data_IF_139863225072
#
_entry.id   IF_139863225072
#
_cell.length_a   1.000
_cell.length_b   1.000
_cell.length_c   1.000
_cell.angle_alpha   90.00
_cell.angle_beta   90.00
_cell.angle_gamma   90.00
#
_symmetry.space_group_name_H-M   'P 1'
#
loop_
_entity.id
_entity.type
_entity.pdbx_description
1 polymer ?
#
# COMPACT_ATOMS: atom_id res chain seq x y z
N UNK A 1 -7.19 3.43 -14.12
CA UNK A 1 -7.01 1.82 -14.62
C UNK A 1 -5.66 1.29 -14.52
N UNK A 2 -4.86 1.47 -15.24
CA UNK A 2 -3.63 1.30 -15.54
C UNK A 2 -2.58 1.28 -14.24
N UNK A 3 -2.64 2.69 -13.94
CA UNK A 3 -2.08 2.85 -12.26
C UNK A 3 -2.22 2.10 -11.37
N UNK A 4 -3.72 2.13 -11.57
CA UNK A 4 -4.45 0.94 -10.33
C UNK A 4 -3.95 -0.60 -11.04
N UNK A 5 -3.49 -0.81 -11.53
CA UNK A 5 -3.04 -2.75 -12.27
C UNK A 5 -1.69 -2.18 -12.09
N UNK A 6 -0.45 -1.66 -12.33
CA UNK A 6 0.54 -1.73 -12.08
C UNK A 6 0.90 -1.37 -10.74
N UNK A 7 0.40 -0.54 -10.03
CA UNK A 7 0.79 -0.50 -8.38
C UNK A 7 0.39 -2.18 -7.71
N UNK A 8 -0.44 -2.72 -7.89
CA UNK A 8 -1.44 -3.94 -7.55
C UNK A 8 -0.12 -5.13 -8.04
N UNK A 9 0.34 -4.95 -9.92
CA UNK A 9 1.46 -5.78 -9.80
C UNK A 9 2.79 -5.05 -9.51
N UNK A 10 3.12 -4.86 -8.57
CA UNK A 10 4.01 -4.21 -8.00
C UNK A 10 4.26 -4.65 -6.87
N UNK A 11 3.06 -4.49 -5.89
CA UNK A 11 2.76 -4.96 -4.64
C UNK A 11 2.59 -6.63 -4.87
N UNK A 12 2.79 -6.96 -5.58
CA UNK A 12 2.72 -8.96 -6.13
C UNK A 12 4.19 -9.14 -6.00
N UNK A 13 4.67 -8.72 -6.87
CA UNK A 13 6.05 -9.11 -7.01
C UNK A 13 7.15 -8.23 -5.94
N UNK A 14 6.57 -7.76 -4.73
CA UNK A 14 7.24 -7.81 -3.26
C UNK A 14 6.97 -8.99 -2.78
N UNK A 15 5.57 -9.16 -2.33
CA UNK A 15 4.82 -10.23 -1.98
C UNK A 15 5.69 -11.60 -1.79
N UNK A 16 5.71 -12.01 -3.50
CA UNK A 16 6.66 -12.91 -4.26
C UNK A 16 7.75 -13.27 -3.66
N UNK A 17 8.49 -12.54 -3.61
CA UNK A 17 9.74 -11.90 -2.96
C UNK A 17 10.00 -12.59 -1.66
N UNK A 18 9.07 -12.21 -0.86
CA UNK A 18 8.71 -12.22 0.16
C UNK A 18 8.13 -13.62 1.10
N UNK A 19 7.76 -14.55 -0.05
CA UNK A 19 7.32 -15.94 -0.06
C UNK A 19 6.25 -15.94 0.81
N UNK A 20 4.96 -14.35 0.56
CA UNK A 20 3.81 -14.38 0.80
C UNK A 20 2.95 -14.51 -0.56
N UNK A 21 1.58 -14.88 0.35
CA UNK A 21 0.60 -15.30 -1.08
C UNK A 21 -0.26 -13.63 -0.70
N UNK A 22 -0.63 -13.35 -2.16
CA UNK A 22 -1.48 -12.59 -2.10
C UNK A 22 -2.69 -12.50 -3.13
N UNK A 23 -3.94 -12.15 -2.58
CA UNK A 23 -5.25 -12.20 -3.36
C UNK A 23 -6.41 -11.73 -3.22
N UNK A 24 -7.05 -11.09 -4.14
CA UNK A 24 -8.17 -10.06 -4.08
C UNK A 24 -9.35 -10.54 -2.84
N UNK A 25 -9.86 -9.83 -1.85
CA UNK A 25 -10.79 -10.09 -1.08
C UNK A 25 -11.74 -10.96 -2.08
N UNK A 26 -13.03 -11.66 -1.49
CA UNK A 26 -14.04 -11.48 -1.77
C UNK A 26 -15.17 -11.25 -1.94
N UNK A 27 -15.02 -10.15 -0.68
CA UNK A 27 -15.89 -8.75 -0.30
C UNK A 27 -15.24 -7.78 -0.62
N UNK A 28 -15.52 -7.03 -1.38
CA UNK A 28 -15.26 -5.44 -1.63
C UNK A 28 -15.97 -4.31 -1.20
N UNK A 29 -15.99 -4.38 0.50
CA UNK A 29 -16.50 -3.51 1.33
C UNK A 29 -15.96 -2.54 2.08
N UNK A 30 -14.48 -3.14 2.48
CA UNK A 30 -13.75 -2.63 3.55
C UNK A 30 -12.24 -1.54 2.53
N UNK A 31 -12.19 -1.14 1.80
CA UNK A 31 -11.24 -0.81 1.33
C UNK A 31 -9.98 -1.39 1.22
N UNK A 32 -10.08 -2.67 1.00
CA UNK A 32 -8.80 -3.64 1.06
C UNK A 32 -9.02 -4.38 -0.27
N UNK A 33 -7.50 -4.13 -1.06
CA UNK A 33 -7.58 -4.57 -2.64
C UNK A 33 -6.52 -5.26 -2.60
N UNK A 34 -5.89 -6.00 -1.64
CA UNK A 34 -5.34 -7.60 -1.02
C UNK A 34 -5.00 -7.51 -0.22
N UNK A 35 -5.63 -8.97 0.14
CA UNK A 35 -5.29 -10.01 1.20
C UNK A 35 -3.75 -10.43 1.15
N UNK A 36 -3.06 -10.45 2.29
CA UNK A 36 -1.87 -10.74 1.79
C UNK A 36 -1.37 -11.77 3.84
N UNK A 37 -0.97 -13.35 3.17
CA UNK A 37 -1.11 -14.18 3.80
C UNK A 37 0.53 -14.74 3.75
N UNK A 38 1.01 -14.93 5.02
CA UNK A 38 2.08 -15.72 5.73
C UNK A 38 1.72 -17.43 5.16
N UNK A 39 2.54 -17.96 4.41
CA UNK A 39 1.88 -19.17 3.61
C UNK A 39 2.28 -20.51 4.68
N UNK A 40 2.50 -20.03 5.78
CA UNK A 40 3.45 -21.09 6.82
C UNK A 40 2.83 -20.57 8.25
N UNK A 41 1.98 -19.97 7.94
CA UNK A 41 1.38 -19.66 9.44
C UNK A 41 -0.05 -18.86 8.63
N UNK A 42 -0.86 -19.76 9.22
CA UNK A 42 -2.52 -19.16 8.55
C UNK A 42 -2.95 -18.29 9.45
N UNK A 43 -2.58 -18.03 9.87
CA UNK A 43 -3.32 -16.82 11.50
C UNK A 43 -2.74 -15.77 10.73
N UNK A 44 -1.14 -15.81 10.19
CA UNK A 44 -0.48 -14.01 10.19
C UNK A 44 -1.04 -13.50 8.62
N UNK A 45 -1.78 -12.70 8.60
CA UNK A 45 -2.58 -12.03 7.64
C UNK A 45 -2.70 -10.89 7.57
N UNK A 46 -2.44 -9.41 6.70
CA UNK A 46 -2.84 -8.40 6.44
C UNK A 46 -4.03 -8.10 5.62
N UNK A 47 -4.40 -6.48 5.38
CA UNK A 47 -5.07 -5.89 4.23
C UNK A 47 -4.27 -5.05 3.95
N UNK A 48 -4.42 -4.92 2.47
CA UNK A 48 -3.62 -3.14 1.86
C UNK A 48 -4.86 -2.55 1.32
N UNK A 49 -4.50 -1.47 1.28
CA UNK A 49 -5.34 -0.71 0.34
C UNK A 49 -4.06 0.02 -0.69
N UNK A 50 -4.31 -0.25 -1.65
CA UNK A 50 -3.07 0.63 -2.77
C UNK A 50 -3.38 1.76 -3.35
N UNK A 51 -2.83 2.79 -3.29
CA UNK A 51 -2.91 3.53 -4.07
C UNK A 51 -1.63 4.56 -4.92
N UNK A 52 -1.69 5.16 -5.61
CA UNK A 52 -0.21 5.88 -6.68
C UNK A 52 -0.58 7.25 -6.68
N UNK A 53 0.24 7.64 -6.88
CA UNK A 53 0.72 9.34 -7.28
C UNK A 53 1.73 9.38 -8.22
N UNK A 54 1.65 10.32 -9.27
CA UNK A 54 3.03 10.63 -10.01
C UNK A 54 2.85 12.11 -10.12
N UNK A 55 2.23 12.44 -9.01
CA UNK A 55 2.16 13.96 -8.58
C UNK A 55 3.08 14.47 -7.60
N UNK A 56 4.58 15.18 -8.23
CA UNK A 56 5.73 15.40 -7.46
C UNK A 56 5.73 16.48 -6.09
N UNK A 57 4.35 16.72 -6.39
CA UNK A 57 4.30 17.79 -5.32
C UNK A 57 4.03 17.42 -3.73
N UNK A 58 3.22 16.40 -4.23
CA UNK A 58 2.78 15.52 -2.63
C UNK A 58 3.87 14.80 -1.97
N UNK A 59 4.94 15.01 -2.56
CA UNK A 59 6.29 14.12 -1.75
C UNK A 59 7.00 15.48 -1.52
N UNK A 60 7.30 15.36 -0.43
CA UNK A 60 8.29 16.69 0.65
C UNK A 60 9.12 15.22 0.66
N UNK A 61 10.33 16.39 1.79
CA UNK A 61 11.74 16.01 1.96
C UNK A 61 11.69 14.58 2.98
N UNK A 62 10.85 14.43 3.41
CA UNK A 62 10.50 13.32 4.64
C UNK A 62 9.35 12.17 4.48
N UNK A 63 8.26 12.48 3.96
CA UNK A 63 7.06 12.12 3.99
C UNK A 63 6.10 12.53 2.48
N UNK A 64 4.96 11.82 2.20
CA UNK A 64 4.02 12.27 1.08
C UNK A 64 3.15 12.39 1.55
N UNK A 65 2.37 13.62 1.45
CA UNK A 65 1.20 14.04 1.98
C UNK A 65 0.23 13.73 0.93
N UNK A 66 -0.75 12.34 0.95
CA UNK A 66 -1.25 11.91 -0.45
C UNK A 66 -3.06 12.39 0.27
N UNK A 67 -3.94 12.86 -0.70
CA UNK A 67 -4.94 13.06 -0.30
C UNK A 67 -6.21 12.05 -0.59
N UNK A 68 -6.20 11.23 0.75
CA UNK A 68 -7.29 10.01 0.63
C UNK A 68 -8.50 10.21 0.88
N UNK A 69 -9.10 9.63 0.14
CA UNK A 69 -10.70 10.07 -0.16
C UNK A 69 -11.27 9.29 1.60
N UNK A 70 -12.27 9.92 1.87
CA UNK A 70 -12.81 9.56 3.23
C UNK A 70 -12.80 8.35 3.44
N UNK A 71 -13.84 7.86 2.77
CA UNK A 71 -14.32 6.39 2.98
C UNK A 71 -13.19 5.20 3.26
N UNK A 72 -12.55 5.59 2.56
CA UNK A 72 -10.71 4.99 2.92
C UNK A 72 -10.42 5.62 4.29
N UNK A 73 -10.09 6.36 4.14
CA UNK A 73 -10.05 6.80 5.24
C UNK A 73 -10.84 6.38 6.92
N UNK A 74 -11.97 6.57 6.81
CA UNK A 74 -12.87 5.64 7.93
C UNK A 74 -12.14 4.83 8.21
N UNK A 75 -12.15 3.50 6.69
CA UNK A 75 -11.95 1.85 6.68
C UNK A 75 -10.60 1.67 6.82
N UNK A 76 -9.97 2.48 7.10
CA UNK A 76 -8.42 2.14 7.55
C UNK A 76 -8.18 2.48 8.44
N UNK A 77 -8.85 3.15 9.87
CA UNK A 77 -8.43 3.85 10.68
C UNK A 77 -8.91 3.74 11.70
N UNK A 78 -9.77 2.49 11.53
CA UNK A 78 -10.67 1.69 13.07
C UNK A 78 -10.31 0.52 13.61
N UNK A 79 -9.65 0.16 15.06
CA UNK A 79 -9.38 -0.80 15.19
C UNK A 79 -10.10 -1.78 15.96
N UNK A 80 -11.47 -1.76 15.76
CA UNK A 80 -12.09 -2.95 15.65
C UNK A 80 -12.20 -4.07 15.16
N UNK A 81 -11.20 -4.35 14.39
CA UNK A 81 -10.74 -5.17 12.96
C UNK A 81 -9.72 -6.39 13.53
N UNK A 82 -9.95 -7.72 13.20
CA UNK A 82 -9.15 -8.78 13.28
C UNK A 82 -8.11 -8.70 12.61
N UNK A 83 -8.11 -8.06 11.54
CA UNK A 83 -6.55 -7.86 10.93
C UNK A 83 -6.33 -6.99 10.38
N UNK A 84 -4.83 -6.90 10.74
CA UNK A 84 -4.24 -4.84 10.33
C UNK A 84 -4.56 -4.40 8.81
N UNK A 85 -4.55 -3.41 9.13
CA UNK A 85 -4.71 -3.10 7.15
C UNK A 85 -3.40 -1.85 7.32
N UNK A 86 -3.01 -1.86 6.16
CA UNK A 86 -2.35 -0.55 5.78
C UNK A 86 -2.37 0.31 4.49
N UNK A 87 -2.33 0.88 4.50
CA UNK A 87 -2.38 2.10 3.13
C UNK A 87 -0.78 1.77 2.96
N UNK A 88 -0.77 1.61 1.50
CA UNK A 88 0.48 1.22 0.38
C UNK A 88 0.07 2.48 -0.58
N UNK A 89 1.50 3.34 -1.28
CA UNK A 89 1.61 3.96 -2.07
C UNK A 89 2.49 4.51 -2.84
N UNK A 90 2.50 3.76 -4.11
CA UNK A 90 3.40 3.81 -5.24
C UNK A 90 3.74 5.22 -5.98
N UNK A 91 4.56 5.71 -5.59
CA UNK A 91 5.03 6.56 -6.18
C UNK A 91 5.86 6.50 -7.65
N UNK A 92 4.68 7.38 -8.23
CA UNK A 92 5.14 6.83 -10.16
C UNK A 92 6.08 8.29 -10.73
N UNK A 93 6.94 7.70 -11.42
CA UNK A 93 7.53 8.50 -12.13
C UNK A 93 7.21 9.34 -13.18
N UNK A 94 6.70 9.33 -13.48
CA UNK A 94 5.49 10.30 -14.58
C UNK A 94 3.93 9.71 -14.51
N UNK A 95 3.15 10.53 -15.43
CA UNK A 95 2.18 9.74 -16.02
C UNK A 95 1.91 9.00 -17.14
N UNK A 96 2.56 8.89 -18.02
CA UNK A 96 3.07 8.06 -19.20
C UNK A 96 3.64 6.63 -18.82
N UNK A 97 2.59 5.60 -18.83
CA UNK A 97 3.02 4.40 -18.80
C UNK A 97 4.15 3.65 -19.12
N UNK A 98 4.62 4.02 -20.16
CA UNK A 98 6.11 3.80 -20.58
C UNK A 98 7.14 4.18 -19.80
N UNK A 99 7.32 5.33 -19.13
CA UNK A 99 7.87 5.15 -17.90
C UNK A 99 8.06 4.56 -16.50
N UNK A 100 6.98 3.87 -16.44
CA UNK A 100 7.05 3.29 -15.32
C UNK A 100 7.95 1.62 -14.83
N UNK A 101 8.49 1.37 -16.19
CA UNK A 101 9.09 -0.22 -16.19
C UNK A 101 10.67 0.24 -17.32
N UNK A 102 11.48 -0.58 -16.88
CA UNK A 102 12.77 -0.23 -17.53
C UNK A 102 13.45 -1.92 -18.05
N UNK A 103 13.02 -2.25 -19.07
CA UNK A 103 13.25 -3.56 -19.54
C UNK A 103 14.44 -3.82 -20.59
N UNK A 104 15.15 -4.85 -20.13
CA UNK A 104 16.24 -5.56 -20.81
C UNK A 104 16.25 -6.89 -20.62
N UNK A 105 16.85 -7.98 -21.75
CA UNK A 105 17.27 -9.11 -22.16
C UNK A 105 17.43 -9.94 -20.15
N UNK A 106 18.50 -8.81 -19.47
CA UNK A 106 19.08 -9.13 -18.04
C UNK A 106 17.95 -8.69 -16.94
N UNK A 107 16.77 -7.70 -16.86
CA UNK A 107 16.13 -7.24 -15.79
C UNK A 107 14.83 -6.83 -16.44
N UNK A 108 13.96 -7.02 -15.75
CA UNK A 108 12.84 -5.84 -15.40
C UNK A 108 12.94 -5.09 -14.73
N UNK A 109 12.51 -3.47 -14.38
CA UNK A 109 12.61 -2.54 -13.14
C UNK A 109 11.60 -1.93 -13.26
N UNK A 110 10.96 -2.15 -12.38
CA UNK A 110 9.51 -1.29 -11.86
C UNK A 110 9.97 0.03 -10.99
N UNK A 111 9.54 1.29 -11.59
CA UNK A 111 9.93 2.56 -11.26
C UNK A 111 8.87 3.42 -10.73
N UNK A 112 8.88 3.96 -9.31
CA UNK A 112 9.83 4.31 -8.30
C UNK A 112 9.93 3.60 -6.98
N UNK A 113 9.47 3.80 -6.10
CA UNK A 113 9.10 3.19 -4.44
C UNK A 113 7.84 3.29 -4.32
N UNK A 114 6.99 2.22 -3.18
CA UNK A 114 6.26 2.35 -2.92
C UNK A 114 6.55 2.40 -1.06
N UNK A 115 5.54 3.41 -0.50
CA UNK A 115 5.51 3.34 0.69
C UNK A 115 4.31 2.90 1.71
N UNK A 116 4.43 2.79 2.89
CA UNK A 116 3.58 2.24 3.97
C UNK A 116 3.19 2.93 4.88
N UNK A 117 1.97 3.01 5.40
CA UNK A 117 1.17 3.72 6.43
C UNK A 117 0.36 2.90 7.60
N UNK A 118 0.58 3.24 8.75
CA UNK A 118 -1.00 2.06 9.62
C UNK A 118 -1.87 3.79 9.70
N UNK A 119 -2.75 3.28 9.23
CA UNK A 119 -3.66 4.68 9.82
C UNK A 119 -4.54 4.24 10.95
N UNK A 120 -4.35 3.02 11.72
CA UNK A 120 -5.20 2.63 12.82
C UNK A 120 -4.93 3.84 13.73
N UNK A 121 -5.88 3.79 14.69
CA UNK A 121 -6.22 4.91 15.85
C UNK A 121 -6.23 6.76 14.94
N UNK A 122 -5.94 6.70 14.02
CA UNK A 122 -5.89 7.79 13.73
C UNK A 122 -7.24 8.42 13.80
N UNK A 123 -7.26 10.34 14.22
CA UNK A 123 -8.69 10.72 14.43
C UNK A 123 -9.44 10.40 13.43
N UNK A 124 -11.11 10.37 13.86
CA UNK A 124 -12.14 11.11 13.39
C UNK A 124 -12.24 12.92 12.51
N UNK A 125 -12.89 12.69 11.49
CA UNK A 125 -12.52 14.03 10.71
C UNK A 125 -13.68 14.42 10.33
N UNK A 126 -13.89 15.79 10.08
CA UNK A 126 -15.40 16.51 9.62
C UNK A 126 -15.04 16.34 7.77
N UNK A 127 -13.82 16.09 7.62
CA UNK A 127 -13.78 16.58 5.88
C UNK A 127 -14.80 15.33 5.22
N UNK A 128 -15.33 16.00 4.06
CA UNK A 128 -16.18 15.53 3.76
C UNK A 128 -16.20 14.81 2.02
N UNK A 129 -14.40 15.16 1.84
CA UNK A 129 -14.29 14.35 0.45
C UNK A 129 -12.73 13.74 0.58
N UNK A 130 -12.04 14.34 1.01
CA UNK A 130 -10.65 13.52 1.68
C UNK A 130 -10.07 14.11 2.77
N UNK A 131 -8.86 13.54 2.85
CA UNK A 131 -8.31 13.74 4.47
C UNK A 131 -6.78 13.52 3.61
N UNK A 132 -5.59 14.78 4.03
CA UNK A 132 -4.72 14.35 3.73
C UNK A 132 -3.86 13.75 4.91
N UNK A 133 -2.95 12.38 4.19
CA UNK A 133 -2.35 11.37 5.42
C UNK A 133 -0.84 11.61 5.11
N UNK A 134 -0.09 11.23 5.97
CA UNK A 134 1.69 11.57 6.01
C UNK A 134 1.63 10.03 6.15
N UNK A 135 2.52 9.98 4.72
CA UNK A 135 3.23 8.54 4.99
C UNK A 135 4.91 8.86 4.65
N UNK A 136 5.28 8.23 5.47
CA UNK A 136 6.90 8.36 5.73
C UNK A 136 7.61 7.93 4.77
N UNK A 137 8.65 8.70 3.86
CA UNK A 137 9.65 7.81 3.12
C UNK A 137 10.69 7.14 4.15
N UNK A 138 10.56 6.94 5.01
CA UNK A 138 11.79 5.93 5.77
C UNK A 138 10.01 4.36 5.97
N UNK A 139 9.17 4.53 5.38
CA UNK A 139 8.65 3.35 5.61
C UNK A 139 8.68 2.98 3.66
N UNK A 140 10.20 2.56 3.71
CA UNK A 140 9.54 1.69 2.09
C UNK A 140 9.11 0.43 2.25
N UNK A 141 8.49 0.09 1.09
CA UNK A 141 7.40 -1.20 0.86
C UNK A 141 8.16 -2.04 0.47
N UNK A 142 9.20 -2.72 1.45
CA UNK A 142 9.91 -3.88 0.82
C UNK A 142 9.94 -4.99 1.26
N UNK A 143 10.35 -5.95 1.00
CA UNK A 143 10.03 -7.78 1.31
C UNK A 143 10.58 -7.60 2.86
N UNK A 144 11.36 -7.39 3.31
CA UNK A 144 11.91 -7.24 4.60
C UNK A 144 10.74 -6.82 5.68
N UNK A 145 10.52 -5.10 4.96
CA UNK A 145 9.37 -4.25 5.61
C UNK A 145 8.33 -4.99 5.55
N UNK A 146 7.82 -5.77 4.58
CA UNK A 146 6.24 -6.66 4.51
C UNK A 146 6.23 -7.83 5.52
N UNK A 147 7.40 -8.41 5.69
CA UNK A 147 7.88 -9.67 6.96
C UNK A 147 7.83 -8.96 7.84
N UNK A 148 8.07 -7.65 8.40
CA UNK A 148 7.74 -7.31 9.63
C UNK A 148 6.08 -6.98 9.50
N UNK A 149 5.87 -6.62 9.33
CA UNK A 149 4.48 -6.09 9.02
C UNK A 149 3.49 -7.07 9.63
N UNK A 150 3.72 -8.68 8.63
CA UNK A 150 2.74 -9.76 8.54
C UNK A 150 2.69 -9.67 10.01
N UNK A 151 3.90 -10.01 10.73
CA UNK A 151 4.72 -10.84 11.83
C UNK A 151 4.58 -9.92 13.23
N UNK A 152 4.32 -8.67 12.94
CA UNK A 152 3.52 -7.81 13.83
C UNK A 152 2.39 -8.06 14.34
N UNK A 153 2.56 -8.79 15.71
CA UNK A 153 1.03 -9.03 16.16
C UNK A 153 0.60 -7.85 16.81
N UNK A 154 -0.58 -7.63 16.62
CA UNK A 154 -1.39 -6.24 16.81
C UNK A 154 -1.68 -6.37 18.20
N UNK A 155 -1.09 -5.78 18.98
CA UNK A 155 -1.27 -5.89 20.58
C UNK A 155 -2.78 -4.79 21.06
#
# INVERSE_FOLDING_TARGET
MQKEQFSIAYVHAICSVAGFSCAKPSVDDQSIDLDIKASNRPFSQIGVQIKSTANIEYVKSDHINFPLPIKNYNDLRGDDVAIPRYLICLVLPDDNPEQWINQTPEQLLMLKCAYWVSLRDCMETDNTANVTVKIPLGNTFTPEALKSLIHKRSI
#
